data_IF_841600387197
#
_entry.id   IF_841600387197
#
_cell.length_a   1.000
_cell.length_b   1.000
_cell.length_c   1.000
_cell.angle_alpha   90.00
_cell.angle_beta   90.00
_cell.angle_gamma   90.00
#
_symmetry.space_group_name_H-M   'P 1'
#
loop_
_entity.id
_entity.type
_entity.pdbx_description
1 polymer ?
#
# COMPACT_ATOMS: atom_id res chain seq x y z
N UNK A 1 0.03 16.17 3.51
CA UNK A 1 -0.07 14.96 3.43
C UNK A 1 1.64 14.54 4.11
N UNK A 2 2.06 13.64 4.37
CA UNK A 2 2.96 12.74 5.13
C UNK A 2 3.85 12.44 3.68
N UNK A 3 5.11 12.16 4.17
CA UNK A 3 5.79 12.31 2.82
C UNK A 3 5.78 11.34 2.44
N UNK A 4 5.43 9.50 2.71
CA UNK A 4 4.93 8.39 1.79
C UNK A 4 3.74 8.61 2.46
N UNK A 5 2.83 7.53 1.28
CA UNK A 5 1.64 7.21 1.06
C UNK A 5 1.54 5.97 0.52
N UNK A 6 0.34 5.08 2.05
CA UNK A 6 -0.02 4.06 1.39
C UNK A 6 -1.10 3.96 0.79
N UNK A 7 -1.53 3.04 -0.47
CA UNK A 7 -2.86 3.87 -1.16
C UNK A 7 -3.00 1.88 -0.96
N UNK A 8 -4.00 1.30 0.01
CA UNK A 8 -4.24 0.12 0.09
C UNK A 8 -5.72 0.10 -0.37
N UNK A 9 -5.58 -1.01 -1.66
CA UNK A 9 -7.17 -1.16 -2.12
C UNK A 9 -7.97 -2.33 -1.70
N UNK A 10 -7.47 -2.95 -0.69
CA UNK A 10 -8.06 -3.88 0.08
C UNK A 10 -8.38 -3.45 0.90
N UNK A 11 -9.17 -4.07 2.09
CA UNK A 11 -9.34 -4.08 2.96
C UNK A 11 -8.72 -4.55 4.25
N UNK A 12 -7.73 -5.92 3.71
CA UNK A 12 -7.50 -6.47 4.57
C UNK A 12 -5.33 -5.57 4.61
N UNK A 13 -5.16 -5.07 3.18
CA UNK A 13 -4.06 -4.59 3.18
C UNK A 13 -4.34 -3.24 4.06
N UNK A 14 -5.13 -2.62 3.88
CA UNK A 14 -5.34 -1.37 4.57
C UNK A 14 -5.28 -2.07 6.14
N UNK A 15 -5.36 -2.40 6.50
CA UNK A 15 -5.57 -3.03 8.09
C UNK A 15 -4.11 -3.50 8.67
N UNK A 16 -3.76 -4.07 7.31
CA UNK A 16 -2.10 -4.64 8.06
C UNK A 16 -1.59 -3.48 8.06
N UNK A 17 -1.48 -2.70 6.93
CA UNK A 17 -0.70 -1.56 7.02
C UNK A 17 -0.81 -0.30 8.55
N UNK A 18 -2.09 -0.41 8.57
CA UNK A 18 -2.36 0.40 9.70
C UNK A 18 -1.53 0.13 10.80
N UNK A 19 -1.71 -1.35 11.24
CA UNK A 19 -1.41 -2.27 12.76
C UNK A 19 0.14 -1.76 12.23
N UNK A 20 0.86 -2.41 10.92
CA UNK A 20 2.45 -2.05 11.51
C UNK A 20 2.72 -0.73 11.32
N UNK A 21 1.82 0.72 11.07
CA UNK A 21 2.53 1.79 10.85
C UNK A 21 2.57 1.94 12.32
N UNK A 22 1.05 1.60 13.04
CA UNK A 22 1.03 2.01 14.28
C UNK A 22 2.08 1.47 15.43
N UNK A 23 2.58 0.00 15.34
CA UNK A 23 3.09 -0.83 15.99
C UNK A 23 4.46 -0.07 15.92
N UNK A 24 4.98 0.10 14.64
CA UNK A 24 6.39 0.87 15.03
C UNK A 24 6.34 2.52 15.31
N UNK A 25 5.25 2.80 15.10
CA UNK A 25 5.24 4.84 15.69
C UNK A 25 5.97 4.99 14.28
N UNK A 26 5.96 4.92 13.19
CA UNK A 26 6.16 5.40 11.98
C UNK A 26 5.31 6.81 12.40
N UNK A 27 5.71 7.99 11.75
CA UNK A 27 5.46 9.33 11.71
C UNK A 27 5.00 10.02 10.84
N UNK A 28 6.11 9.83 9.70
CA UNK A 28 6.22 9.88 8.09
C UNK A 28 5.07 9.15 7.50
N UNK A 29 4.52 8.28 7.93
CA UNK A 29 3.40 7.68 6.26
C UNK A 29 1.83 7.85 6.81
N UNK A 30 1.10 8.27 5.92
CA UNK A 30 -0.32 7.82 6.19
C UNK A 30 -0.76 6.38 4.85
N UNK A 31 -2.07 6.23 5.52
CA UNK A 31 -2.62 5.23 4.86
C UNK A 31 -3.68 5.37 5.07
N UNK A 32 -4.11 5.17 3.38
CA UNK A 32 -5.54 5.21 2.75
C UNK A 32 -6.24 4.06 2.17
N UNK A 33 -7.55 3.95 1.92
CA UNK A 33 -8.27 3.17 1.38
C UNK A 33 -8.78 3.49 0.12
N UNK A 34 -8.78 2.89 -1.24
CA UNK A 34 -8.72 3.02 -2.19
C UNK A 34 -8.35 2.11 -2.96
N UNK A 35 -9.68 1.87 -4.15
CA UNK A 35 -9.43 0.72 -4.79
C UNK A 35 -8.78 1.42 -6.29
N UNK A 36 -8.64 0.95 -7.53
CA UNK A 36 -8.33 1.19 -8.41
C UNK A 36 -8.72 2.52 -9.44
N UNK A 37 -10.18 3.11 -8.78
CA UNK A 37 -10.78 4.68 -9.47
C UNK A 37 -10.29 5.46 -8.28
N UNK A 38 -10.17 4.67 -7.62
CA UNK A 38 -9.94 5.78 -6.20
C UNK A 38 -8.96 6.07 -5.87
N UNK A 39 -7.60 5.38 -6.40
CA UNK A 39 -6.01 5.68 -6.05
C UNK A 39 -5.91 6.40 -7.10
N UNK A 40 -6.03 6.50 -7.89
CA UNK A 40 -5.41 8.04 -8.92
C UNK A 40 -5.70 9.20 -8.49
N UNK A 41 -7.13 9.57 -7.76
CA UNK A 41 -7.18 11.28 -7.21
C UNK A 41 -6.94 10.93 -5.99
N UNK A 42 -6.48 10.38 -5.21
CA UNK A 42 -5.67 10.36 -3.79
C UNK A 42 -4.38 10.13 -4.04
N UNK A 43 -3.65 9.80 -5.21
CA UNK A 43 -2.48 9.68 -5.51
C UNK A 43 -1.89 11.52 -5.52
N UNK A 44 -2.66 11.87 -6.47
CA UNK A 44 -2.75 13.15 -6.96
C UNK A 44 -2.80 14.18 -6.03
N UNK A 45 -3.68 14.06 -5.45
CA UNK A 45 -3.77 15.01 -3.93
C UNK A 45 -2.70 14.76 -3.53
N UNK A 46 -2.27 13.58 -2.78
CA UNK A 46 -1.13 13.63 -1.61
C UNK A 46 0.10 14.22 -2.66
N UNK A 47 0.35 13.95 -3.52
CA UNK A 47 1.59 14.19 -4.50
C UNK A 47 1.79 15.64 -4.34
N UNK A 48 0.07 16.20 -4.64
CA UNK A 48 0.17 17.92 -4.47
C UNK A 48 0.62 18.75 -3.27
N UNK A 49 0.81 17.74 -2.36
CA UNK A 49 0.50 18.18 -0.92
C UNK A 49 1.63 17.45 -0.02
N UNK A 50 3.00 17.05 -1.16
CA UNK A 50 4.04 16.86 -0.58
C UNK A 50 4.67 15.16 -0.58
N UNK A 51 3.80 14.69 -0.93
CA UNK A 51 4.19 13.21 -0.76
C UNK A 51 5.34 12.69 -1.66
N UNK A 52 6.17 12.27 -1.68
CA UNK A 52 7.15 11.93 -2.61
C UNK A 52 7.63 10.30 -2.71
N UNK A 53 6.52 9.45 -2.24
CA UNK A 53 6.78 7.88 -2.43
C UNK A 53 5.61 7.02 -2.19
N UNK A 54 4.80 6.57 -3.10
CA UNK A 54 3.52 5.90 -2.72
C UNK A 54 3.85 4.07 -2.41
N UNK A 55 3.07 3.65 -1.42
CA UNK A 55 3.11 2.11 -1.59
C UNK A 55 1.62 1.73 -1.94
N UNK A 56 1.71 1.00 -3.18
CA UNK A 56 0.37 0.23 -3.14
C UNK A 56 0.99 -1.08 -3.79
N UNK A 57 -0.24 -1.59 -4.74
CA UNK A 57 0.09 -3.42 -4.80
C UNK A 57 -1.14 -3.48 -6.05
N UNK A 58 -1.02 -4.64 -6.63
CA UNK A 58 -1.82 -5.17 -7.58
C UNK A 58 -1.69 -3.96 -8.96
N UNK A 59 -3.36 -3.77 -9.30
CA UNK A 59 -3.70 -3.55 -10.37
C UNK A 59 -3.45 -1.58 -10.18
N UNK A 60 -3.81 -1.36 -8.94
CA UNK A 60 -3.74 0.35 -8.47
C UNK A 60 -1.99 0.18 -8.84
N UNK A 61 -1.40 -0.48 -8.03
CA UNK A 61 -0.06 -0.07 -7.80
C UNK A 61 0.20 -0.24 -9.82
N UNK A 62 -0.01 -1.12 -10.39
CA UNK A 62 0.63 -0.71 -11.75
C UNK A 62 0.62 0.36 -12.62
N UNK A 63 -1.26 0.89 -11.98
CA UNK A 63 -1.74 2.04 -12.90
C UNK A 63 -1.17 3.07 -12.10
N UNK A 64 -0.96 3.38 -10.98
CA UNK A 64 0.21 4.61 -10.04
C UNK A 64 1.38 4.65 -10.84
N UNK A 65 1.77 3.53 -11.23
CA UNK A 65 3.42 3.64 -12.17
C UNK A 65 3.69 3.99 -13.39
N UNK A 66 2.34 3.82 -14.03
CA UNK A 66 1.96 4.01 -14.89
C UNK A 66 2.14 5.18 -15.46
N UNK A 67 1.38 5.90 -13.91
CA UNK A 67 1.13 7.82 -14.50
C UNK A 67 1.71 8.64 -13.69
N UNK A 68 2.38 8.08 -12.56
CA UNK A 68 3.11 8.86 -12.15
C UNK A 68 5.08 8.29 -11.94
N UNK A 69 6.01 9.83 -12.21
CA UNK A 69 7.20 9.57 -11.75
C UNK A 69 7.71 9.34 -10.46
N UNK A 70 6.90 9.60 -9.61
CA UNK A 70 8.00 9.44 -8.78
C UNK A 70 7.94 8.18 -8.01
N UNK A 71 8.67 7.66 -6.99
CA UNK A 71 8.97 6.54 -6.90
C UNK A 71 7.43 5.59 -6.32
N UNK A 72 6.88 4.70 -6.69
CA UNK A 72 5.66 3.97 -6.44
C UNK A 72 6.77 2.70 -6.17
N UNK A 73 6.15 2.01 -5.35
CA UNK A 73 7.17 0.96 -4.12
C UNK A 73 5.84 -0.41 -3.88
N UNK A 74 5.62 -1.52 -4.89
CA UNK A 74 4.66 -2.50 -4.84
C UNK A 74 4.84 -3.32 -3.56
N UNK A 75 3.65 -3.43 -3.05
CA UNK A 75 3.74 -4.46 -1.31
C UNK A 75 2.96 -6.04 -2.62
N UNK A 76 3.85 -7.02 -2.69
CA UNK A 76 3.90 -8.46 -3.00
C UNK A 76 3.69 -9.02 -1.82
N UNK A 77 2.51 -9.90 -2.29
CA UNK A 77 1.90 -11.69 -1.73
C UNK A 77 3.12 -12.26 -2.00
N UNK A 78 3.93 -12.23 -1.04
CA UNK A 78 5.36 -13.21 -1.35
C UNK A 78 4.73 -14.96 -0.85
N UNK A 79 5.77 -15.37 -1.86
CA UNK A 79 4.95 -16.96 -1.55
C UNK A 79 5.42 -17.70 -0.27
N UNK A 80 6.09 -16.73 0.71
CA UNK A 80 6.42 -17.20 2.13
C UNK A 80 4.99 -17.10 3.10
N UNK A 81 4.11 -15.98 2.19
CA UNK A 81 2.92 -15.72 3.37
C UNK A 81 1.81 -16.44 3.06
N UNK A 82 2.11 -17.08 1.74
CA UNK A 82 1.31 -17.67 1.05
C UNK A 82 1.14 -19.25 1.83
N UNK A 83 2.33 -19.67 1.98
CA UNK A 83 3.03 -21.25 2.70
C UNK A 83 2.61 -20.82 3.80
N UNK A 84 2.92 -19.58 5.13
CA UNK A 84 2.43 -19.53 6.51
C UNK A 84 0.60 -19.85 6.57
N UNK A 85 -0.65 -18.90 5.36
CA UNK A 85 -1.31 -19.38 5.54
C UNK A 85 -1.93 -20.79 5.54
N UNK A 86 -1.23 -21.25 4.52
CA UNK A 86 -1.66 -23.20 4.42
C UNK A 86 -0.91 -23.89 5.66
N UNK A 87 -0.15 -23.25 6.01
CA UNK A 87 0.76 -24.16 7.21
C UNK A 87 -0.37 -24.07 8.24
N UNK A 88 -1.16 -22.90 8.42
CA UNK A 88 -2.08 -23.10 9.16
C UNK A 88 -3.17 -23.89 9.04
N UNK A 89 -3.31 -24.47 7.87
CA UNK A 89 -4.20 -25.05 7.77
C UNK A 89 -3.35 -26.68 7.87
N UNK A 90 -2.17 -26.77 8.07
CA UNK A 90 -1.66 -27.87 7.96
C UNK A 90 -1.31 -28.18 6.91
N UNK A 91 -0.56 -27.84 6.13
CA UNK A 91 0.04 -27.76 5.36
C UNK A 91 1.09 -28.69 4.99
N UNK A 92 1.27 -29.36 5.32
CA UNK A 92 2.30 -29.77 5.11
C UNK A 92 2.39 -31.10 5.62
#
# INVERSE_FOLDING_TARGET
MKEILVIAPTKGTYEKSIHIVKKNKYTNIDVVFGNLKEGIPLAEKSINHGTRIIISRGGTYNMLKATYNIPIVEIKVDAYDIKKLQRGKKFR
#
